data_IF_529563984042
#
_entry.id   IF_529563984042
#
_cell.length_a   1.000
_cell.length_b   1.000
_cell.length_c   1.000
_cell.angle_alpha   90.00
_cell.angle_beta   90.00
_cell.angle_gamma   90.00
#
_symmetry.space_group_name_H-M   'P 1'
#
loop_
_entity.id
_entity.type
_entity.pdbx_description
1 polymer ?
#
# COMPACT_ATOMS: atom_id res chain seq x y z
N UNK A 1 -26.15 0.44 55.37
CA UNK A 1 -25.16 0.13 54.00
C UNK A 1 -25.69 -0.39 52.46
N UNK A 2 -25.09 0.56 51.90
CA UNK A 2 -25.10 0.64 50.36
C UNK A 2 -24.01 0.93 50.02
N UNK A 3 -22.94 0.66 49.54
CA UNK A 3 -21.88 1.15 48.90
C UNK A 3 -22.38 1.27 47.26
N UNK A 4 -22.21 2.07 47.01
CA UNK A 4 -22.07 2.09 45.36
C UNK A 4 -21.32 2.10 44.65
N UNK A 5 -20.78 0.95 44.14
CA UNK A 5 -19.76 0.95 43.19
C UNK A 5 -19.64 1.45 42.00
N UNK A 6 -19.33 2.81 42.00
CA UNK A 6 -19.38 3.35 40.83
C UNK A 6 -18.04 2.26 39.88
N UNK A 7 -18.79 1.76 38.84
CA UNK A 7 -17.95 1.27 37.66
C UNK A 7 -17.44 2.15 36.45
N UNK A 8 -16.10 1.96 36.34
CA UNK A 8 -15.26 3.21 35.04
C UNK A 8 -15.22 2.49 34.04
N UNK A 9 -15.88 2.80 33.18
CA UNK A 9 -15.49 1.85 31.84
C UNK A 9 -14.41 2.85 31.34
N UNK A 10 -13.32 2.34 31.32
CA UNK A 10 -11.95 2.61 30.01
C UNK A 10 -12.80 2.03 28.72
N UNK A 11 -12.95 3.09 28.14
CA UNK A 11 -12.89 3.11 26.76
C UNK A 11 -11.19 2.97 25.82
N UNK A 12 -10.94 2.02 25.69
CA UNK A 12 -9.59 1.92 24.80
C UNK A 12 -9.90 2.11 23.57
N UNK A 13 -9.33 3.86 23.04
CA UNK A 13 -9.30 4.69 21.54
C UNK A 13 -8.02 3.71 20.89
N UNK A 14 -8.48 2.48 19.97
CA UNK A 14 -7.15 2.04 19.57
C UNK A 14 -7.10 3.16 17.98
N UNK A 15 -6.36 3.93 18.60
CA UNK A 15 -5.32 4.61 17.15
C UNK A 15 -5.18 3.15 16.15
N UNK A 16 -6.03 3.18 14.88
CA UNK A 16 -5.67 2.39 13.58
C UNK A 16 -4.95 3.66 13.08
N UNK A 17 -3.73 2.79 12.53
CA UNK A 17 -2.57 3.65 11.62
C UNK A 17 -3.17 3.77 10.59
N UNK A 18 -3.69 5.02 10.06
CA UNK A 18 -4.17 4.72 8.51
C UNK A 18 -3.12 4.56 7.60
N UNK A 19 -3.34 4.29 6.64
CA UNK A 19 -2.76 4.15 5.31
C UNK A 19 -2.28 5.24 4.60
N UNK A 20 -2.70 6.83 5.10
CA UNK A 20 -2.26 7.57 5.07
C UNK A 20 -0.82 8.74 5.36
N UNK A 21 -0.51 7.65 6.91
CA UNK A 21 0.89 7.34 7.04
C UNK A 21 1.72 6.44 6.24
N UNK A 22 1.09 5.57 5.74
CA UNK A 22 2.57 5.16 4.83
C UNK A 22 2.49 5.88 3.14
N UNK A 23 1.10 6.08 2.47
CA UNK A 23 1.42 7.27 1.74
C UNK A 23 2.56 8.30 1.76
N UNK A 24 2.20 9.03 2.56
CA UNK A 24 2.93 10.02 2.99
C UNK A 24 4.69 9.92 3.79
N UNK A 25 4.83 8.44 4.01
CA UNK A 25 6.41 7.99 4.21
C UNK A 25 6.72 7.66 2.96
N UNK A 26 6.31 7.04 2.40
CA UNK A 26 6.43 6.38 1.03
C UNK A 26 6.71 7.11 0.01
N UNK A 27 5.96 8.43 -0.59
CA UNK A 27 6.14 9.06 -1.14
C UNK A 27 7.73 10.46 -0.62
N UNK A 28 7.61 10.74 0.73
CA UNK A 28 9.02 11.04 1.33
C UNK A 28 10.28 10.39 0.87
N UNK A 29 10.32 9.28 0.80
CA UNK A 29 11.25 8.19 1.08
C UNK A 29 11.96 7.79 -0.81
N UNK A 30 10.99 8.35 -1.35
CA UNK A 30 11.49 7.94 -2.68
C UNK A 30 11.18 9.34 -3.71
N UNK A 31 10.94 10.22 -2.54
CA UNK A 31 10.63 11.56 -3.86
C UNK A 31 9.65 11.50 -4.75
N UNK A 32 8.32 11.13 -4.42
CA UNK A 32 6.79 10.93 -5.30
C UNK A 32 6.23 12.03 -4.16
N UNK A 33 5.65 12.75 -4.89
CA UNK A 33 4.28 13.07 -4.27
C UNK A 33 3.51 12.62 -3.37
N UNK A 34 3.33 12.22 -1.90
CA UNK A 34 2.27 11.40 -1.55
C UNK A 34 0.68 11.67 -2.14
N UNK A 35 -0.09 12.56 -2.70
CA UNK A 35 -0.64 12.70 -3.21
C UNK A 35 -1.18 12.09 -4.59
N UNK A 36 -0.14 11.96 -5.60
CA UNK A 36 0.05 10.59 -6.65
C UNK A 36 -0.05 9.74 -6.23
N UNK A 37 0.83 8.53 -5.05
CA UNK A 37 0.60 7.61 -4.71
C UNK A 37 -0.53 7.14 -4.47
N UNK A 38 -1.31 8.41 -3.52
CA UNK A 38 -2.68 8.44 -3.12
C UNK A 38 -3.76 8.11 -4.68
N UNK A 39 -3.60 9.00 -5.06
CA UNK A 39 -4.41 8.70 -6.73
C UNK A 39 -4.20 7.95 -7.50
N UNK A 40 -3.31 7.22 -7.38
CA UNK A 40 -2.63 5.76 -8.42
C UNK A 40 -3.41 4.56 -7.49
N UNK A 41 -3.30 4.87 -6.12
CA UNK A 41 -4.17 3.40 -5.18
C UNK A 41 -5.32 3.46 -5.85
N UNK A 42 -6.26 4.91 -5.92
CA UNK A 42 -7.80 5.30 -5.64
C UNK A 42 -7.70 4.48 -6.95
N UNK A 43 -7.25 4.95 -8.13
CA UNK A 43 -6.89 4.47 -9.71
C UNK A 43 -7.38 3.48 -10.19
N UNK A 44 -6.24 2.07 -9.11
CA UNK A 44 -5.96 1.21 -9.04
C UNK A 44 -7.25 0.72 -8.89
N UNK A 45 -7.22 0.36 -7.32
CA UNK A 45 -8.30 -0.43 -6.39
C UNK A 45 -9.24 -0.04 -5.86
N UNK A 46 -9.45 1.68 -6.02
CA UNK A 46 -10.18 2.84 -4.58
C UNK A 46 -9.87 1.85 -3.40
N UNK A 47 -8.05 2.01 -3.25
CA UNK A 47 -7.64 1.57 -1.99
C UNK A 47 -8.00 0.61 -1.25
N UNK A 48 -8.32 0.02 -1.83
CA UNK A 48 -8.68 -1.48 -1.17
C UNK A 48 -7.65 -3.13 -1.49
N UNK A 49 -6.85 -3.02 -0.33
CA UNK A 49 -5.73 -4.00 0.21
C UNK A 49 -6.13 -5.05 -0.57
N UNK A 50 -7.49 -5.90 -0.42
CA UNK A 50 -7.51 -7.11 -0.80
C UNK A 50 -7.81 -7.18 -2.11
N UNK A 51 -7.61 -6.61 -3.45
CA UNK A 51 -7.58 -6.27 -4.89
C UNK A 51 -7.03 -7.24 -5.27
N UNK A 52 -7.65 -7.88 -6.52
CA UNK A 52 -6.60 -9.20 -7.03
C UNK A 52 -7.21 -8.81 -8.00
N UNK A 53 -6.62 -8.52 -9.12
CA UNK A 53 -6.92 -8.85 -10.99
C UNK A 53 -6.15 -9.77 -11.71
N UNK A 54 -6.99 -10.75 -12.15
CA UNK A 54 -6.01 -11.66 -13.30
C UNK A 54 -6.24 -11.37 -14.38
N UNK A 55 -6.68 -10.53 -15.22
CA UNK A 55 -7.37 -9.84 -16.20
C UNK A 55 -6.13 -9.46 -16.98
N UNK A 56 -4.90 -9.44 -16.65
CA UNK A 56 -3.31 -8.88 -17.08
C UNK A 56 -3.43 -9.67 -18.83
N UNK A 57 -3.12 -8.92 -19.27
CA UNK A 57 -2.32 -9.35 -20.99
C UNK A 57 -1.57 -10.09 -21.27
N UNK A 58 -0.72 -11.00 -19.96
CA UNK A 58 0.30 -12.12 -20.33
C UNK A 58 0.12 -12.91 -18.89
N UNK A 59 -1.16 -13.12 -18.47
CA UNK A 59 -1.66 -13.96 -17.39
C UNK A 59 -0.57 -13.44 -16.05
N UNK A 60 -0.05 -12.91 -15.99
CA UNK A 60 0.29 -12.25 -14.40
C UNK A 60 -0.73 -11.36 -13.76
N UNK A 61 -1.14 -11.65 -12.27
CA UNK A 61 -1.90 -11.22 -11.45
C UNK A 61 -1.18 -9.50 -10.67
N UNK A 62 -2.22 -9.07 -10.57
CA UNK A 62 -2.02 -7.58 -10.14
C UNK A 62 -2.48 -7.68 -8.86
N UNK A 63 -2.11 -7.16 -7.76
CA UNK A 63 -2.69 -7.36 -6.38
C UNK A 63 -2.39 -6.15 -5.02
N UNK A 64 -3.24 -6.17 -4.27
CA UNK A 64 -3.25 -5.32 -3.18
C UNK A 64 -3.66 -4.06 -4.06
N UNK A 65 -3.52 -2.62 -3.13
CA UNK A 65 -4.17 -1.57 -3.24
C UNK A 65 -3.12 -0.64 -4.15
N UNK A 66 -2.01 -0.59 -4.46
CA UNK A 66 -1.17 -0.43 -5.94
C UNK A 66 -1.33 -1.72 -7.10
N UNK A 67 -1.99 -2.28 -6.92
CA UNK A 67 -2.64 -3.27 -8.30
C UNK A 67 -0.69 -3.49 -8.35
N UNK A 68 0.07 -4.13 -7.54
CA UNK A 68 1.72 -4.95 -8.03
C UNK A 68 1.65 -5.89 -8.94
N UNK A 69 1.87 -5.87 -9.76
CA UNK A 69 1.83 -7.15 -10.94
C UNK A 69 2.85 -8.32 -10.43
N UNK A 70 2.69 -9.43 -10.58
CA UNK A 70 3.10 -10.37 -10.08
C UNK A 70 4.49 -10.79 -10.78
N UNK A 71 4.45 -10.24 -12.27
CA UNK A 71 6.38 -9.94 -12.89
C UNK A 71 7.20 -9.78 -12.30
N UNK A 72 6.70 -8.71 -10.78
CA UNK A 72 7.23 -7.81 -10.05
C UNK A 72 8.35 -9.17 -8.96
N UNK A 73 7.62 -10.12 -8.36
CA UNK A 73 7.48 -10.78 -7.37
C UNK A 73 9.36 -11.64 -7.32
N UNK A 74 9.99 -11.86 -8.58
CA UNK A 74 10.95 -12.33 -8.35
C UNK A 74 12.05 -11.46 -8.41
N UNK A 75 11.83 -10.13 -8.05
CA UNK A 75 12.98 -9.15 -8.16
C UNK A 75 12.40 -8.32 -6.35
N UNK A 76 11.41 -8.56 -5.93
CA UNK A 76 10.64 -8.63 -4.67
C UNK A 76 11.08 -9.18 -3.57
N UNK A 77 11.57 -10.88 -3.98
CA UNK A 77 11.89 -11.77 -3.54
C UNK A 77 12.97 -11.28 -2.59
N UNK A 78 14.09 -10.51 -2.70
CA UNK A 78 15.35 -10.19 -2.06
C UNK A 78 14.84 -9.27 -0.80
N UNK A 79 13.80 -8.65 -0.58
CA UNK A 79 13.04 -7.97 0.62
C UNK A 79 12.09 -8.63 1.59
N UNK A 80 12.08 -10.16 1.09
CA UNK A 80 10.89 -10.44 1.53
C UNK A 80 9.74 -10.54 1.25
N UNK A 81 9.54 -9.79 0.45
CA UNK A 81 7.90 -9.47 -0.24
C UNK A 81 7.51 -10.38 -0.86
N UNK A 82 6.15 -10.85 -0.38
CA UNK A 82 5.58 -11.93 -1.18
C UNK A 82 4.05 -11.66 -1.32
N UNK A 83 3.61 -12.29 -2.02
CA UNK A 83 2.02 -11.73 -2.63
C UNK A 83 1.22 -11.91 -1.28
N UNK A 84 1.14 -12.94 -0.11
CA UNK A 84 0.67 -12.76 0.82
C UNK A 84 1.05 -11.75 1.72
N UNK A 85 2.19 -11.05 2.21
CA UNK A 85 2.47 -10.10 2.49
C UNK A 85 1.91 -8.53 1.50
N UNK A 86 1.61 -8.97 0.71
CA UNK A 86 1.34 -7.81 0.19
C UNK A 86 -0.20 -7.35 -0.05
N UNK A 87 -0.87 -8.44 -0.04
CA UNK A 87 -2.27 -8.74 0.46
C UNK A 87 -2.89 -8.45 1.90
N UNK A 88 -1.73 -8.72 2.73
CA UNK A 88 -1.87 -8.68 4.30
C UNK A 88 -1.80 -7.18 4.81
N UNK A 89 -0.92 -6.05 4.13
CA UNK A 89 -0.12 -5.64 5.13
C UNK A 89 -0.24 -4.37 3.94
N UNK A 90 -1.28 -3.43 3.76
CA UNK A 90 -1.36 -2.20 3.08
C UNK A 90 0.14 -1.13 2.95
N UNK A 91 0.53 -1.19 3.72
CA UNK A 91 1.98 -0.29 4.03
C UNK A 91 3.24 -0.91 2.87
N UNK A 92 3.50 -2.35 3.04
CA UNK A 92 4.13 -3.14 1.90
C UNK A 92 3.42 -2.81 0.53
N UNK A 93 2.62 -3.09 0.84
CA UNK A 93 2.10 -2.65 -0.84
C UNK A 93 2.35 -0.96 -0.82
N UNK A 94 1.97 -0.18 -0.37
CA UNK A 94 2.05 1.18 -0.80
C UNK A 94 3.35 1.26 -0.91
N UNK A 95 4.28 0.74 -0.73
CA UNK A 95 6.20 0.97 -0.26
C UNK A 95 6.44 0.40 -1.57
N UNK A 96 5.62 -1.07 -2.10
CA UNK A 96 6.38 -1.50 -3.30
C UNK A 96 5.83 -0.50 -4.24
N UNK A 97 4.64 0.00 -4.44
CA UNK A 97 4.22 0.34 -5.53
C UNK A 97 5.19 1.61 -5.93
N UNK A 98 5.50 2.69 -4.76
CA UNK A 98 6.35 3.81 -4.77
C UNK A 98 7.62 3.40 -5.03
N UNK A 99 8.10 1.86 -4.74
CA UNK A 99 9.78 1.71 -5.06
C UNK A 99 9.55 1.54 -6.61
N UNK A 100 8.28 0.41 -7.41
CA UNK A 100 8.53 0.49 -8.58
C UNK A 100 8.54 1.70 -9.25
N UNK A 101 7.34 2.74 -9.42
CA UNK A 101 7.59 3.82 -9.59
C UNK A 101 8.57 4.42 -10.04
N UNK A 102 9.37 4.55 -8.79
CA UNK A 102 11.03 5.66 -8.38
C UNK A 102 11.71 5.07 -9.43
N UNK A 103 11.82 3.15 -9.45
CA UNK A 103 12.78 3.06 -10.20
C UNK A 103 12.27 3.21 -12.05
N UNK A 104 10.94 3.05 -12.32
CA UNK A 104 10.66 3.88 -13.41
C UNK A 104 10.66 4.95 -13.45
N UNK A 105 10.62 6.05 -12.81
CA UNK A 105 11.12 7.49 -12.94
C UNK A 105 12.48 7.75 -13.07
N UNK A 106 13.43 7.13 -12.62
CA UNK A 106 14.83 6.92 -12.60
C UNK A 106 15.16 6.22 -14.02
N UNK A 107 14.28 5.05 -14.62
CA UNK A 107 14.55 4.69 -15.80
C UNK A 107 14.86 5.56 -16.91
N UNK A 108 13.20 6.38 -16.99
CA UNK A 108 12.33 6.64 -18.00
C UNK A 108 11.83 8.24 -17.54
N UNK A 109 12.35 8.81 -16.97
CA UNK A 109 11.82 10.17 -16.64
C UNK A 109 10.55 10.07 -16.05
N UNK A 110 10.18 11.40 -15.22
CA UNK A 110 8.51 11.35 -14.52
C UNK A 110 7.73 12.16 -15.97
N UNK A 111 6.55 10.89 -16.70
CA UNK A 111 5.57 11.07 -17.34
C UNK A 111 5.02 10.78 -17.11
N UNK A 112 3.42 10.23 -17.62
CA UNK A 112 2.35 9.52 -17.66
C UNK A 112 2.28 8.44 -17.83
N UNK A 113 3.14 7.90 -18.46
CA UNK A 113 3.59 6.41 -19.18
C UNK A 113 4.81 5.56 -17.92
N UNK A 114 5.10 6.25 -16.90
CA UNK A 114 5.86 5.48 -15.56
C UNK A 114 5.09 6.04 -14.49
N UNK A 115 4.18 6.05 -14.54
CA UNK A 115 3.25 6.60 -13.25
C UNK A 115 2.14 4.43 -13.09
#
# INVERSE_FOLDING_TARGET
MKWLTAAAFFTAFSVQAEPEMCFTKAGHDFGIDPRLLMAHSIQESRMRNNAINDRSAHKSTDVCNMQINSANFPKLKKFNITRERLLADPCICIYTGAWIEALNFKQYGRTWDTV
#
